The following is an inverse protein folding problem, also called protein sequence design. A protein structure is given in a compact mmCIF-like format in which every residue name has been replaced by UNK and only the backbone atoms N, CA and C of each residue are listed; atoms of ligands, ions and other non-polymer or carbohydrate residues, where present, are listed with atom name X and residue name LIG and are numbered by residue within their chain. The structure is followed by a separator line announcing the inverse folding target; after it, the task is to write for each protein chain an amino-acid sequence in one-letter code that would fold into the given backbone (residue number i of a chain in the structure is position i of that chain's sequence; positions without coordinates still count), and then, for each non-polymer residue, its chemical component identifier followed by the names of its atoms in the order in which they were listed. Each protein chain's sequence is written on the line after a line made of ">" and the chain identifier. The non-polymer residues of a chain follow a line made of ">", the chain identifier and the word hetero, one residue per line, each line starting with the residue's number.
data_IF_840108394692
#
_entry.id   IF_840108394692
#
_cell.length_a   1.000
_cell.length_b   1.000
_cell.length_c   1.000
_cell.angle_alpha   90.00
_cell.angle_beta   90.00
_cell.angle_gamma   90.00
#
_symmetry.space_group_name_H-M   'P 1'
#
loop_
_entity.id
_entity.type
_entity.pdbx_description
1 polymer ?
#
# COMPACT_ATOMS: atom_id res chain seq x y z
N UNK A 1 -13.49 19.13 -9.23
CA UNK A 1 -13.19 18.85 -8.05
C UNK A 1 -12.21 17.81 -8.29
N UNK A 2 -12.65 16.87 -9.28
CA UNK A 2 -11.33 15.58 -9.21
C UNK A 2 -11.05 15.77 -10.78
N UNK A 3 -10.20 16.71 -11.34
CA UNK A 3 -10.18 16.36 -12.79
C UNK A 3 -10.34 15.63 -13.97
N UNK A 4 -11.34 14.82 -13.83
CA UNK A 4 -11.53 13.87 -14.77
C UNK A 4 -11.99 14.24 -15.99
N UNK A 5 -11.14 13.53 -16.93
CA UNK A 5 -11.23 13.60 -18.34
C UNK A 5 -11.71 12.41 -19.35
N UNK A 6 -12.18 12.88 -20.01
CA UNK A 6 -13.15 11.26 -20.76
C UNK A 6 -13.55 11.17 -22.23
N UNK A 7 -12.78 10.64 -22.90
CA UNK A 7 -12.59 10.36 -24.50
C UNK A 7 -13.67 10.42 -25.38
N UNK A 8 -14.69 10.21 -24.74
CA UNK A 8 -16.25 10.84 -25.92
C UNK A 8 -17.72 11.07 -24.81
N UNK A 9 -18.85 11.38 -25.34
CA UNK A 9 -19.52 11.68 -24.80
C UNK A 9 -20.70 10.58 -24.41
N UNK A 10 -20.68 9.10 -24.71
CA UNK A 10 -20.66 7.86 -24.04
C UNK A 10 -19.92 7.30 -22.84
N UNK A 11 -18.62 7.72 -22.93
CA UNK A 11 -18.04 7.48 -21.90
C UNK A 11 -18.64 8.53 -20.49
N UNK A 12 -18.73 9.96 -20.50
CA UNK A 12 -19.55 10.88 -19.48
C UNK A 12 -20.64 10.14 -19.59
N UNK A 13 -21.28 9.99 -20.12
CA UNK A 13 -22.68 9.38 -19.81
C UNK A 13 -22.90 8.18 -18.69
N UNK A 14 -21.98 6.82 -19.31
CA UNK A 14 -21.55 6.03 -18.82
C UNK A 14 -21.36 6.66 -17.12
N UNK A 15 -19.84 7.17 -17.15
CA UNK A 15 -19.28 7.89 -15.63
C UNK A 15 -20.47 8.43 -15.00
N UNK A 16 -21.27 9.13 -15.22
CA UNK A 16 -22.28 10.10 -14.67
C UNK A 16 -23.59 9.08 -14.27
N UNK A 17 -24.13 7.60 -14.83
CA UNK A 17 -24.52 6.70 -14.32
C UNK A 17 -23.89 6.21 -13.31
N UNK A 18 -22.66 5.78 -13.61
CA UNK A 18 -21.91 5.03 -12.29
C UNK A 18 -22.23 6.12 -10.75
N UNK A 19 -21.84 7.27 -11.29
CA UNK A 19 -21.65 8.03 -10.11
C UNK A 19 -23.20 8.53 -9.51
N UNK A 20 -24.06 8.49 -9.91
CA UNK A 20 -25.83 8.80 -9.51
C UNK A 20 -26.09 7.42 -8.89
N UNK A 21 -25.30 6.04 -8.97
CA UNK A 21 -25.75 5.13 -8.44
C UNK A 21 -24.72 5.08 -7.14
N UNK A 22 -23.49 5.62 -7.25
CA UNK A 22 -23.05 5.75 -5.87
C UNK A 22 -23.11 6.57 -4.90
N UNK A 23 -23.62 7.73 -5.96
CA UNK A 23 -24.28 8.44 -4.95
C UNK A 23 -25.23 8.63 -3.81
N UNK A 24 -26.29 7.44 -4.76
CA UNK A 24 -27.31 6.78 -3.96
C UNK A 24 -27.26 5.68 -2.70
N UNK A 25 -25.42 4.90 -3.06
CA UNK A 25 -25.28 4.23 -1.89
C UNK A 25 -24.66 4.48 -0.85
N UNK A 26 -23.49 6.08 -0.89
CA UNK A 26 -23.05 6.62 -0.01
C UNK A 26 -24.79 7.64 0.73
N UNK A 27 -25.28 8.06 0.63
CA UNK A 27 -26.82 8.83 0.70
C UNK A 27 -27.48 7.84 1.64
N UNK A 28 -28.07 6.62 1.01
CA UNK A 28 -28.31 5.16 1.44
C UNK A 28 -27.72 4.55 2.85
N UNK A 29 -26.06 4.24 2.70
CA UNK A 29 -25.53 4.19 3.51
C UNK A 29 -25.33 5.09 5.24
N UNK A 30 -25.32 6.32 4.58
CA UNK A 30 -25.28 7.49 5.61
C UNK A 30 -26.04 7.84 6.56
N UNK A 31 -27.41 7.44 5.75
CA UNK A 31 -28.99 7.50 6.62
C UNK A 31 -29.00 6.45 7.53
N UNK A 32 -28.51 5.15 7.84
CA UNK A 32 -28.12 3.86 8.84
C UNK A 32 -27.67 4.69 10.24
N UNK A 33 -26.92 5.55 10.10
CA UNK A 33 -26.17 5.88 11.24
C UNK A 33 -25.26 5.11 11.85
N UNK A 34 -24.45 4.41 10.86
CA UNK A 34 -23.24 3.51 11.29
C UNK A 34 -22.28 4.17 12.03
N UNK A 35 -21.77 3.50 12.40
CA UNK A 35 -20.18 3.97 12.85
C UNK A 35 -19.01 4.54 11.78
N UNK A 36 -19.49 4.27 10.60
CA UNK A 36 -18.11 5.43 9.66
C UNK A 36 -19.54 5.89 8.57
N UNK A 37 -18.96 7.19 7.51
CA UNK A 37 -20.00 7.28 6.52
C UNK A 37 -19.02 6.91 5.28
N UNK A 38 -19.51 7.50 4.35
CA UNK A 38 -19.41 7.02 3.29
C UNK A 38 -19.60 8.78 2.52
N UNK A 39 -18.17 8.87 1.57
CA UNK A 39 -17.87 10.22 1.03
C UNK A 39 -17.99 10.24 -0.49
N UNK A 40 -18.43 11.59 -1.38
CA UNK A 40 -17.72 11.45 -2.48
C UNK A 40 -16.26 11.30 -2.81
N UNK A 41 -15.45 10.74 -3.29
CA UNK A 41 -14.15 10.89 -3.76
C UNK A 41 -14.34 10.48 -5.29
N UNK A 42 -12.53 10.45 -5.43
CA UNK A 42 -11.92 10.29 -6.68
C UNK A 42 -12.64 9.08 -7.43
N UNK A 43 -12.92 7.93 -6.94
CA UNK A 43 -13.44 6.69 -7.42
C UNK A 43 -14.90 7.08 -7.06
N UNK A 44 -15.82 7.68 -6.96
CA UNK A 44 -17.15 7.70 -7.10
C UNK A 44 -18.29 7.21 -8.43
N UNK A 45 -17.38 7.62 -9.45
CA UNK A 45 -17.32 7.55 -11.03
C UNK A 45 -16.88 5.91 -11.54
N UNK A 46 -16.53 5.00 -10.58
CA UNK A 46 -15.81 3.51 -10.84
C UNK A 46 -17.19 2.36 -10.47
N UNK A 47 -16.98 1.54 -11.51
CA UNK A 47 -18.47 0.55 -10.55
C UNK A 47 -16.49 -0.03 -9.77
N UNK A 48 -17.07 -1.19 -8.97
CA UNK A 48 -16.64 -2.02 -7.61
C UNK A 48 -15.77 -3.02 -9.06
N UNK A 49 -15.91 -3.49 -10.19
CA UNK A 49 -15.17 -4.06 -11.15
C UNK A 49 -14.31 -3.33 -11.78
N UNK A 50 -14.44 -2.03 -12.02
CA UNK A 50 -13.19 -1.19 -12.55
C UNK A 50 -11.96 -0.80 -10.74
N UNK A 51 -12.78 -0.80 -10.20
CA UNK A 51 -12.24 -0.29 -8.68
C UNK A 51 -11.14 -1.65 -8.23
N UNK A 52 -11.45 -2.74 -8.28
CA UNK A 52 -11.01 -3.61 -8.44
C UNK A 52 -9.95 -4.01 -9.11
N UNK A 53 -9.96 -4.09 -10.38
CA UNK A 53 -9.06 -4.19 -11.37
C UNK A 53 -7.73 -3.19 -11.80
N UNK A 54 -7.97 -1.75 -11.14
CA UNK A 54 -7.52 -0.64 -11.63
C UNK A 54 -6.59 -0.28 -9.81
N UNK A 55 -6.98 -0.68 -8.61
CA UNK A 55 -6.85 -0.10 -7.06
C UNK A 55 -6.41 -1.37 -6.41
N UNK A 56 -6.95 -2.75 -6.93
CA UNK A 56 -6.56 -3.70 -6.00
C UNK A 56 -5.64 -4.68 -6.42
N UNK A 57 -5.26 -5.55 -5.88
CA UNK A 57 -3.83 -6.24 -6.25
C UNK A 57 -4.89 -7.59 -6.83
N UNK A 58 -4.23 -9.05 -7.00
CA UNK A 58 -4.83 -10.60 -7.31
C UNK A 58 -5.37 -10.96 -5.66
N UNK A 59 -6.04 -11.66 -5.71
CA UNK A 59 -6.21 -12.35 -4.45
C UNK A 59 -5.32 -13.00 -4.15
N UNK A 60 -4.59 -12.85 -2.43
CA UNK A 60 -3.35 -13.21 -2.52
C UNK A 60 -3.79 -14.78 -1.47
N UNK A 61 -3.01 -15.69 -1.02
CA UNK A 61 -3.34 -16.44 -0.20
C UNK A 61 -2.37 -15.85 0.48
N UNK A 62 -2.73 -14.91 1.66
CA UNK A 62 -2.33 -14.67 2.63
C UNK A 62 -2.10 -15.19 3.83
N UNK A 63 -1.16 -16.12 3.98
CA UNK A 63 -0.49 -17.03 4.47
C UNK A 63 0.62 -16.13 5.26
N UNK A 64 0.24 -15.31 6.27
CA UNK A 64 0.89 -15.03 7.43
C UNK A 64 1.08 -15.99 7.80
N UNK A 65 2.27 -16.35 8.14
CA UNK A 65 3.02 -17.65 8.08
C UNK A 65 2.52 -18.28 9.92
N UNK A 66 2.54 -19.13 9.56
CA UNK A 66 1.25 -19.99 10.49
C UNK A 66 2.42 -20.20 12.03
N UNK A 67 4.12 -19.89 11.70
CA UNK A 67 4.92 -19.65 12.93
C UNK A 67 4.94 -18.28 12.64
N UNK A 68 4.72 -17.15 13.68
CA UNK A 68 5.23 -16.08 13.86
C UNK A 68 6.33 -15.85 14.69
N UNK A 69 7.76 -15.43 14.20
CA UNK A 69 8.69 -14.95 14.74
C UNK A 69 8.98 -13.94 15.97
N UNK A 70 8.08 -13.61 16.46
CA UNK A 70 7.05 -12.24 17.02
C UNK A 70 7.58 -12.75 18.19
N UNK A 71 7.74 -12.60 19.09
CA UNK A 71 7.52 -12.68 21.04
C UNK A 71 6.94 -11.77 21.46
N UNK A 72 5.63 -11.84 21.41
CA UNK A 72 5.26 -10.69 22.71
C UNK A 72 5.72 -10.13 23.85
N UNK A 73 6.06 -9.60 24.16
CA UNK A 73 6.20 -9.07 25.90
C UNK A 73 5.50 -8.82 26.12
N UNK A 74 5.27 -9.12 28.02
CA UNK A 74 4.37 -8.36 28.45
C UNK A 74 4.34 -6.62 29.38
N UNK A 75 4.72 -6.21 28.57
CA UNK A 75 4.60 -4.88 28.45
C UNK A 75 3.04 -4.10 28.34
N UNK A 76 3.21 -3.69 29.51
CA UNK A 76 1.46 -2.85 29.82
C UNK A 76 1.56 -1.48 28.24
N UNK A 77 0.99 -1.52 27.35
CA UNK A 77 0.73 -0.79 26.39
C UNK A 77 0.00 0.25 26.24
N UNK A 78 0.00 1.30 26.25
CA UNK A 78 -0.78 2.86 26.14
C UNK A 78 -1.78 2.38 25.50
N UNK A 79 -3.07 2.66 26.33
CA UNK A 79 -4.45 2.43 25.61
C UNK A 79 -4.54 3.40 24.32
N UNK A 80 -3.69 4.24 24.02
CA UNK A 80 -3.91 4.57 22.45
C UNK A 80 -2.42 5.35 21.96
N UNK A 81 -2.20 5.00 20.58
CA UNK A 81 -0.98 5.11 20.08
C UNK A 81 -1.30 5.56 18.80
N UNK A 82 -0.70 6.65 18.95
CA UNK A 82 -0.71 7.80 16.94
C UNK A 82 0.87 7.89 16.49
N UNK A 83 1.36 7.38 15.90
CA UNK A 83 2.64 7.33 15.29
C UNK A 83 2.90 8.69 14.31
N UNK A 84 1.54 9.19 14.00
CA UNK A 84 2.07 10.72 13.47
C UNK A 84 2.08 11.69 14.28
N UNK A 85 1.76 11.62 15.86
CA UNK A 85 2.02 12.60 17.02
C UNK A 85 3.55 12.66 17.05
N UNK A 86 4.14 11.42 16.52
CA UNK A 86 5.81 11.31 17.28
C UNK A 86 6.54 11.76 15.62
N UNK A 87 5.56 12.10 14.23
CA UNK A 87 6.20 12.71 13.03
C UNK A 87 6.77 11.33 12.61
N UNK A 88 6.53 10.27 12.61
CA UNK A 88 7.66 9.14 11.56
C UNK A 88 7.14 8.85 10.91
N UNK A 89 5.36 9.21 10.49
CA UNK A 89 4.61 8.70 9.47
C UNK A 89 4.98 9.91 8.08
N UNK A 90 5.31 8.89 7.16
CA UNK A 90 5.61 9.53 5.97
C UNK A 90 4.48 10.66 4.98
N UNK A 91 4.50 11.63 4.63
CA UNK A 91 3.15 12.06 3.90
C UNK A 91 2.45 10.93 3.00
N UNK A 92 0.72 11.27 2.98
CA UNK A 92 0.26 9.96 1.83
C UNK A 92 0.07 10.44 0.48
N UNK A 93 0.72 9.12 0.08
CA UNK A 93 0.87 8.99 -1.45
C UNK A 93 0.08 8.24 -2.31
N UNK A 94 0.02 8.24 -3.45
CA UNK A 94 -1.12 7.89 -4.16
C UNK A 94 -0.45 6.90 -4.97
N UNK A 95 -1.01 5.48 -5.27
CA UNK A 95 -0.36 4.68 -6.45
C UNK A 95 -1.45 4.63 -7.69
N UNK A 96 -2.13 5.00 -7.69
CA UNK A 96 -2.89 5.98 -9.19
C UNK A 96 -3.44 4.71 -9.61
N UNK A 97 -3.84 3.88 -10.86
CA UNK A 97 -4.26 2.79 -11.54
C UNK A 97 -3.65 1.73 -11.69
N UNK A 98 -2.31 1.66 -10.44
CA UNK A 98 -1.92 0.09 -10.83
C UNK A 98 -2.29 -0.61 -9.28
N UNK A 99 -1.98 -1.83 -9.83
CA UNK A 99 -2.63 -2.37 -8.46
C UNK A 99 -1.23 -2.97 -7.40
N UNK A 100 -0.46 -2.00 -6.74
CA UNK A 100 0.99 -1.87 -6.32
C UNK A 100 0.70 -1.26 -4.80
N UNK A 101 -0.26 -1.46 -4.14
CA UNK A 101 -0.58 -1.21 -3.13
C UNK A 101 0.54 -1.43 -1.80
N UNK A 102 0.62 -2.68 -2.53
CA UNK A 102 1.79 -3.82 -1.53
C UNK A 102 3.45 -3.37 -1.76
N UNK A 103 3.22 -2.05 -2.48
CA UNK A 103 4.82 -1.47 -2.50
C UNK A 103 4.70 -0.42 -1.53
N UNK A 104 3.22 0.16 -1.81
CA UNK A 104 3.44 1.53 -0.88
C UNK A 104 3.39 0.98 0.93
N UNK A 105 2.87 -0.20 1.17
CA UNK A 105 2.35 -0.62 2.25
C UNK A 105 4.07 -1.11 2.72
N UNK A 106 4.88 -1.55 1.66
CA UNK A 106 6.06 -1.63 2.17
C UNK A 106 7.11 -0.11 2.51
N UNK A 107 6.87 0.33 1.11
CA UNK A 107 7.85 1.51 1.68
C UNK A 107 7.09 2.32 3.00
N UNK A 108 6.23 2.37 2.96
CA UNK A 108 5.53 3.35 4.36
C UNK A 108 6.09 2.67 5.78
N UNK A 109 5.80 1.13 5.41
CA UNK A 109 6.32 0.89 7.04
C UNK A 109 8.28 1.24 7.06
N UNK A 110 9.05 1.38 6.07
CA UNK A 110 10.41 1.30 5.97
C UNK A 110 10.42 2.57 6.12
N UNK A 111 10.06 3.62 5.66
CA UNK A 111 10.45 4.97 6.11
C UNK A 111 9.92 5.76 7.10
N UNK A 112 8.73 4.77 8.13
CA UNK A 112 8.46 5.26 9.39
C UNK A 112 9.43 4.30 10.42
N UNK A 113 9.73 3.27 9.95
CA UNK A 113 11.06 2.87 11.05
C UNK A 113 12.14 3.38 10.63
N UNK A 114 12.60 3.49 9.80
CA UNK A 114 14.11 4.76 9.20
C UNK A 114 14.12 5.62 9.46
N UNK A 115 12.81 6.53 9.82
CA UNK A 115 12.51 7.80 11.05
C UNK A 115 12.72 7.74 11.97
N UNK A 116 12.06 6.66 12.64
CA UNK A 116 11.97 6.33 13.62
C UNK A 116 13.56 5.95 14.37
N UNK A 117 14.46 4.87 13.65
CA UNK A 117 15.59 4.66 13.62
C UNK A 117 16.92 5.87 13.85
N UNK A 118 16.54 7.35 12.79
CA UNK A 118 17.28 7.59 12.35
C UNK A 118 17.16 8.87 12.93
N UNK A 119 15.69 10.05 12.91
CA UNK A 119 15.36 10.87 13.26
C UNK A 119 15.37 11.45 11.85
N UNK A 120 15.60 11.22 10.48
CA UNK A 120 15.66 11.67 9.33
C UNK A 120 14.78 11.03 8.18
N UNK A 121 13.88 12.01 7.75
CA UNK A 121 12.55 11.42 6.62
C UNK A 121 13.24 11.05 5.23
N UNK A 122 12.97 9.99 4.93
CA UNK A 122 13.35 9.63 3.72
C UNK A 122 11.83 9.02 2.69
N UNK A 123 11.68 9.15 1.41
CA UNK A 123 11.48 8.66 0.36
C UNK A 123 11.88 7.56 -0.74
N UNK A 124 11.01 6.46 -0.53
CA UNK A 124 11.71 5.12 -1.09
C UNK A 124 10.90 4.62 -2.67
N UNK A 125 11.31 4.39 -3.36
CA UNK A 125 11.07 3.68 -4.33
C UNK A 125 10.13 2.84 -4.46
N UNK A 126 8.62 3.51 -4.34
CA UNK A 126 7.74 2.22 -5.19
C UNK A 126 8.18 1.57 -6.63
N UNK A 127 8.37 2.42 -7.36
CA UNK A 127 8.69 1.77 -8.51
C UNK A 127 9.73 0.65 -8.94
N UNK A 128 10.74 0.88 -7.80
CA UNK A 128 11.79 -0.36 -7.61
C UNK A 128 10.98 -1.61 -7.76
N UNK A 129 10.21 -1.99 -6.62
CA UNK A 129 9.24 -2.60 -6.16
C UNK A 129 8.50 -3.33 -7.54
N UNK A 130 8.03 -2.13 -7.93
CA UNK A 130 7.12 -2.60 -9.01
C UNK A 130 8.08 -3.59 -10.23
N UNK A 131 9.36 -2.97 -10.52
CA UNK A 131 10.06 -3.29 -11.66
C UNK A 131 10.81 -4.82 -11.62
N UNK A 132 11.62 -4.90 -10.16
CA UNK A 132 12.60 -5.69 -9.51
C UNK A 132 11.90 -6.63 -8.67
N UNK A 133 10.86 -7.18 -8.56
CA UNK A 133 10.39 -7.57 -7.10
C UNK A 133 10.02 -9.09 -7.44
N UNK A 134 10.09 -9.26 -9.24
CA UNK A 134 9.28 -10.66 -10.14
C UNK A 134 10.16 -11.70 -9.63
N UNK A 135 10.81 -12.00 -9.16
CA UNK A 135 11.63 -13.21 -8.76
C UNK A 135 11.38 -13.95 -7.21
N UNK A 136 10.64 -12.29 -6.60
CA UNK A 136 10.30 -12.98 -5.35
C UNK A 136 8.77 -13.24 -5.02
N UNK A 137 8.02 -13.44 -6.54
CA UNK A 137 6.33 -13.78 -6.25
C UNK A 137 5.78 -12.59 -6.30
N UNK A 138 6.15 -11.53 -6.44
CA UNK A 138 5.59 -10.21 -6.57
C UNK A 138 4.95 -9.69 -7.90
N UNK A 139 3.80 -9.34 -8.43
CA UNK A 139 3.85 -8.89 -9.94
C UNK A 139 3.44 -7.42 -10.39
N UNK A 140 4.32 -6.97 -10.19
CA UNK A 140 4.06 -5.51 -10.11
C UNK A 140 2.50 -4.91 -10.07
N UNK A 141 2.03 -4.47 -11.18
CA UNK A 141 0.65 -3.70 -10.64
C UNK A 141 -0.38 -4.70 -11.14
N UNK A 142 0.32 -5.81 -11.11
CA UNK A 142 -1.04 -6.89 -10.90
C UNK A 142 -1.25 -7.09 -9.35
N UNK A 143 -0.41 -7.12 -8.43
CA UNK A 143 -0.12 -7.42 -7.00
C UNK A 143 0.63 -7.79 -6.66
N UNK A 144 0.73 -8.23 -4.97
CA UNK A 144 2.23 -8.98 -4.58
C UNK A 144 2.06 -8.91 -3.18
N UNK A 145 2.77 -9.07 -2.38
CA UNK A 145 2.97 -9.01 -0.87
C UNK A 145 4.10 -8.42 -0.12
N UNK A 146 3.65 -7.22 0.63
CA UNK A 146 4.91 -6.97 1.69
C UNK A 146 5.93 -7.66 2.38
N UNK A 147 6.00 -8.78 2.59
CA UNK A 147 7.17 -9.74 3.25
C UNK A 147 7.58 -10.44 2.16
N UNK A 148 7.30 -10.64 0.78
CA UNK A 148 7.65 -11.06 -0.61
C UNK A 148 8.87 -9.41 -0.57
N UNK A 149 8.37 -8.30 -0.66
CA UNK A 149 8.46 -6.96 -1.06
C UNK A 149 10.14 -6.84 0.02
N UNK A 150 10.22 -7.12 1.47
CA UNK A 150 10.99 -7.31 2.15
C UNK A 150 12.34 -7.81 2.02
N UNK A 151 11.96 -9.57 1.86
CA UNK A 151 12.42 -10.19 0.82
C UNK A 151 13.19 -10.14 0.28
N UNK A 152 12.79 -9.64 -1.30
CA UNK A 152 13.44 -9.31 -2.04
C UNK A 152 14.78 -7.53 -1.64
N UNK A 153 14.01 -6.91 -1.07
CA UNK A 153 15.10 -5.75 -0.41
C UNK A 153 16.06 -6.16 0.20
N UNK A 154 16.10 -7.38 0.80
CA UNK A 154 17.18 -7.43 1.53
C UNK A 154 18.04 -8.51 0.84
N UNK A 155 17.36 -9.43 0.17
CA UNK A 155 18.48 -9.57 -0.90
C UNK A 155 19.07 -8.86 -1.85
N UNK A 156 18.53 -7.84 -2.56
CA UNK A 156 18.76 -7.28 -3.51
C UNK A 156 19.81 -6.06 -2.82
N UNK A 157 19.97 -6.15 -1.59
CA UNK A 157 20.93 -5.02 -0.83
C UNK A 157 20.56 -3.77 -0.35
N UNK A 158 19.68 -3.45 -0.87
CA UNK A 158 19.17 -2.29 -0.56
C UNK A 158 17.51 -1.93 -1.58
N UNK A 159 16.63 -0.76 -1.34
CA UNK A 159 15.74 -0.14 -2.30
C UNK A 159 16.11 1.40 -2.18
N UNK A 160 16.08 1.92 -3.65
CA UNK A 160 16.29 3.32 -3.81
C UNK A 160 15.74 4.42 -3.28
N UNK A 161 15.60 5.50 -3.51
CA UNK A 161 14.98 6.52 -2.87
C UNK A 161 14.06 6.62 -3.79
N UNK A 162 12.82 7.33 -3.60
CA UNK A 162 11.94 7.98 -4.86
C UNK A 162 12.31 8.81 -5.27
N UNK A 163 13.50 10.05 -5.59
CA UNK A 163 13.88 10.97 -6.23
C UNK A 163 14.72 10.73 -7.54
N UNK A 164 15.44 9.18 -6.78
CA UNK A 164 16.57 7.89 -8.22
C UNK A 164 15.25 7.19 -8.79
N UNK A 165 14.29 7.09 -8.55
CA UNK A 165 13.96 6.20 -9.15
C UNK A 165 11.91 5.92 -8.62
N UNK A 166 11.69 7.29 -9.51
CA UNK A 166 10.39 7.89 -9.32
C UNK A 166 8.98 7.18 -9.91
N UNK A 167 8.31 6.99 -9.05
CA UNK A 167 7.02 6.57 -9.55
C UNK A 167 6.32 6.72 -11.00
N UNK A 168 5.95 5.55 -12.04
CA UNK A 168 6.01 5.82 -12.61
C UNK A 168 4.08 5.20 -12.72
N UNK A 169 3.57 4.04 -11.87
CA UNK A 169 2.53 3.86 -11.70
C UNK A 169 2.04 2.46 -13.21
N UNK A 170 3.13 1.83 -13.30
CA UNK A 170 3.21 1.48 -14.69
C UNK A 170 4.43 -0.04 -14.56
N UNK A 171 3.93 -1.33 -15.22
CA UNK A 171 5.04 -2.03 -15.36
C UNK A 171 6.07 -1.60 -16.12
N UNK A 172 7.54 -1.92 -15.53
CA UNK A 172 8.72 -1.07 -16.66
C UNK A 172 10.16 -2.57 -16.35
N UNK A 173 11.28 -2.31 -16.91
CA UNK A 173 12.02 -2.75 -16.41
C UNK A 173 13.12 -2.16 -15.52
N UNK A 174 13.59 -3.41 -14.57
CA UNK A 174 13.95 -3.11 -13.31
C UNK A 174 14.99 -2.04 -13.91
N UNK A 175 15.64 -1.25 -13.37
CA UNK A 175 16.46 -0.09 -13.57
C UNK A 175 16.96 0.29 -12.32
N UNK A 176 17.63 -0.89 -10.89
CA UNK A 176 17.99 -0.90 -9.86
C UNK A 176 19.26 -0.17 -9.84
N UNK A 177 19.96 0.44 -9.05
CA UNK A 177 21.16 1.03 -8.96
C UNK A 177 21.97 0.98 -7.81
N UNK A 178 23.13 0.19 -7.27
CA UNK A 178 23.19 0.50 -5.76
C UNK A 178 23.40 1.62 -5.08
N UNK A 179 24.35 2.47 -6.16
CA UNK A 179 24.65 3.71 -5.61
C UNK A 179 23.78 4.80 -5.26
N UNK A 180 22.62 4.61 -5.51
CA UNK A 180 21.02 4.99 -4.72
C UNK A 180 20.30 4.48 -3.81
N UNK A 181 20.86 3.78 -3.43
CA UNK A 181 20.10 2.59 -2.15
C UNK A 181 19.88 3.84 -1.07
N UNK A 182 18.18 3.66 -0.56
CA UNK A 182 18.07 5.01 0.27
C UNK A 182 18.03 4.55 1.71
N UNK A 183 17.87 2.78 1.38
CA UNK A 183 17.20 1.75 2.58
C UNK A 183 18.06 0.07 2.37
N UNK A 184 18.50 -0.41 3.81
CA UNK A 184 18.29 -1.63 3.17
C UNK A 184 17.38 -2.56 5.01
N UNK A 185 16.82 -3.93 4.35
CA UNK A 185 16.06 -4.26 5.20
C UNK A 185 17.01 -5.74 5.62
N UNK A 186 17.66 -5.41 7.58
CA UNK A 186 18.51 -6.48 7.86
C UNK A 186 17.20 -7.67 7.58
N UNK A 187 16.36 -7.79 8.53
CA UNK A 187 15.32 -8.46 9.06
C UNK A 187 13.82 -8.01 9.19
N UNK A 188 13.04 -8.93 8.52
CA UNK A 188 11.75 -8.59 8.79
C UNK A 188 11.11 -9.42 10.10
N UNK A 189 10.10 -9.46 10.43
CA UNK A 189 9.33 -10.15 11.73
C UNK A 189 7.79 -10.04 10.95
N UNK A 190 7.07 -11.58 11.14
CA UNK A 190 5.63 -11.57 11.07
C UNK A 190 4.86 -12.09 12.32
N UNK A 191 3.97 -11.10 12.34
CA UNK A 191 2.85 -11.31 13.26
C UNK A 191 1.97 -11.92 13.25
N UNK A 192 1.91 -12.93 13.98
CA UNK A 192 1.14 -13.88 14.03
C UNK A 192 0.43 -14.45 15.61
N UNK A 193 -0.74 -14.45 15.77
CA UNK A 193 -1.57 -14.59 17.14
C UNK A 193 -0.79 -16.18 17.33
N UNK A 194 0.05 -16.34 17.67
CA UNK A 194 0.53 -17.63 18.33
C UNK A 194 -1.19 -17.78 19.60
N UNK A 195 -1.81 -18.76 19.31
CA UNK A 195 -2.58 -19.12 19.82
C UNK A 195 -2.19 -19.59 21.37
N UNK A 196 -2.30 -18.85 22.25
CA UNK A 196 -1.78 -19.30 23.91
C UNK A 196 -2.72 -20.62 23.93
N UNK A 197 -2.02 -21.43 24.94
CA UNK A 197 -2.30 -22.86 25.16
C UNK A 197 -3.21 -22.47 26.00
N UNK A 198 -4.88 -22.95 26.00
CA UNK A 198 -5.72 -22.73 26.49
C UNK A 198 -5.04 -22.77 28.46
N UNK A 199 -5.58 -22.35 29.65
CA UNK A 199 -4.97 -22.79 30.60
C UNK A 199 -5.41 -24.54 31.13
#
# INVERSE_FOLDING_TARGET
>A
RYGKNYRSVEEIRRRFEIFVDNLHLIRSSNRKGRSYTLGVNRFADMTWEEFRAYHLGAAQNCSATLKGNHKLTEEVLPNTKDWRVESIVSPVKDQGHCGSCWTFSTTGALEAAYTQLTGKKISLSEQQLVDCATAFNNFGCNGGLPSQAFEYIKYNGGLDTEESYPYAGVNGACKFKQENIGVKVVNSVNITLVSSPAP
#
